data_IF_625659165030
#
_entry.id   IF_625659165030
#
_cell.length_a   1.000
_cell.length_b   1.000
_cell.length_c   1.000
_cell.angle_alpha   90.00
_cell.angle_beta   90.00
_cell.angle_gamma   90.00
#
_symmetry.space_group_name_H-M   'P 1'
#
loop_
_entity.id
_entity.type
_entity.pdbx_description
1 polymer ?
#
# COMPACT_ATOMS: atom_id res chain seq x y z
N UNK A 1 5.83 -44.19 11.43
CA UNK A 1 6.36 -45.06 10.83
C UNK A 1 5.92 -44.97 9.49
N UNK A 2 6.83 -44.44 8.39
CA UNK A 2 6.97 -44.47 7.20
C UNK A 2 5.45 -43.08 6.43
N UNK A 3 6.04 -42.81 5.28
CA UNK A 3 7.25 -42.40 4.44
C UNK A 3 6.63 -43.01 2.88
N UNK A 4 6.95 -42.26 2.07
CA UNK A 4 6.81 -42.24 0.46
C UNK A 4 6.06 -42.83 -0.20
N UNK A 5 5.16 -42.76 -1.67
CA UNK A 5 5.41 -41.85 -2.67
C UNK A 5 4.47 -41.47 -3.82
N UNK A 6 4.79 -40.72 -4.63
CA UNK A 6 4.14 -40.46 -5.93
C UNK A 6 3.70 -40.63 -6.67
N UNK A 7 2.46 -40.48 -7.64
CA UNK A 7 2.28 -40.31 -8.81
C UNK A 7 0.80 -39.41 -9.68
N UNK A 8 0.33 -38.77 -10.46
CA UNK A 8 1.70 -38.06 -11.41
C UNK A 8 0.43 -37.27 -11.89
N UNK A 9 0.61 -36.12 -12.28
CA UNK A 9 0.11 -35.28 -13.56
C UNK A 9 -1.74 -34.79 -13.66
N UNK A 10 -2.04 -33.70 -14.46
CA UNK A 10 -1.37 -32.79 -15.22
C UNK A 10 -1.99 -31.63 -15.17
N UNK A 11 -0.88 -30.49 -15.74
CA UNK A 11 -0.66 -29.20 -15.40
C UNK A 11 -1.94 -28.38 -16.33
N UNK A 12 -2.70 -27.10 -15.25
CA UNK A 12 -3.71 -26.20 -16.04
C UNK A 12 -5.21 -26.57 -15.96
N UNK A 13 -5.45 -25.07 -15.87
CA UNK A 13 -5.31 -23.70 -15.36
C UNK A 13 -6.39 -23.24 -14.98
N UNK A 14 -5.63 -21.85 -13.71
CA UNK A 14 -6.50 -20.98 -12.65
C UNK A 14 -6.24 -20.34 -12.56
N UNK A 15 -5.69 -18.80 -13.17
CA UNK A 15 -5.70 -17.66 -12.21
C UNK A 15 -6.98 -17.02 -11.43
N UNK A 16 -6.52 -16.10 -10.88
CA UNK A 16 -5.74 -15.26 -10.40
C UNK A 16 -5.86 -14.87 -8.84
N UNK A 17 -4.95 -14.56 -8.22
CA UNK A 17 -4.75 -13.74 -6.56
C UNK A 17 -3.98 -15.16 -6.03
N UNK A 18 -3.06 -14.34 -5.65
CA UNK A 18 -2.36 -14.37 -4.21
C UNK A 18 -1.67 -15.62 -3.88
N UNK A 19 -0.43 -15.91 -3.12
CA UNK A 19 0.23 -14.72 -2.33
C UNK A 19 1.83 -14.02 -2.35
N UNK A 20 2.44 -13.57 -2.45
CA UNK A 20 4.11 -12.92 -2.51
C UNK A 20 5.00 -14.61 -2.70
N UNK A 21 5.19 -14.89 -3.48
CA UNK A 21 5.74 -16.38 -3.84
C UNK A 21 7.04 -16.14 -4.02
N UNK A 22 7.95 -15.68 -2.53
CA UNK A 22 9.19 -15.28 -2.59
C UNK A 22 9.57 -16.93 -2.92
N UNK A 23 9.93 -17.08 -4.75
CA UNK A 23 10.48 -18.21 -5.19
C UNK A 23 12.40 -18.29 -4.49
N UNK A 24 12.41 -19.41 -3.71
CA UNK A 24 14.75 -19.02 -3.04
C UNK A 24 14.86 -19.24 -4.24
N UNK A 25 15.27 -18.22 -5.09
CA UNK A 25 15.99 -18.21 -6.47
C UNK A 25 17.76 -18.84 -5.84
N UNK A 26 18.21 -19.58 -6.61
CA UNK A 26 19.85 -19.76 -6.11
C UNK A 26 20.59 -18.64 -6.97
N UNK A 27 21.69 -18.35 -6.06
CA UNK A 27 22.85 -17.57 -6.15
C UNK A 27 23.32 -17.37 -7.82
N UNK A 28 22.77 -16.71 -8.58
CA UNK A 28 22.86 -16.43 -10.20
C UNK A 28 23.21 -14.98 -10.18
N UNK A 29 24.22 -14.71 -10.52
CA UNK A 29 25.07 -13.70 -10.97
C UNK A 29 24.74 -12.47 -11.65
N UNK A 30 24.26 -11.64 -11.08
CA UNK A 30 23.08 -10.18 -11.66
C UNK A 30 22.50 -9.66 -11.46
N UNK A 31 21.22 -10.64 -10.28
CA UNK A 31 19.99 -9.71 -9.73
C UNK A 31 20.14 -8.71 -9.80
N UNK A 32 20.15 -7.31 -10.74
CA UNK A 32 19.84 -5.96 -10.52
C UNK A 32 19.05 -5.68 -9.36
N UNK A 33 19.66 -6.01 -8.35
CA UNK A 33 19.09 -4.66 -6.70
C UNK A 33 18.00 -3.47 -7.75
N UNK A 34 17.21 -3.37 -8.75
CA UNK A 34 16.65 -2.43 -9.29
C UNK A 34 15.07 -2.49 -8.81
N UNK A 35 14.36 -1.12 -7.89
CA UNK A 35 13.39 -0.92 -8.22
C UNK A 35 12.52 -0.66 -9.55
N UNK A 36 11.70 -0.93 -9.70
CA UNK A 36 10.81 -0.89 -10.83
C UNK A 36 9.78 0.61 -10.56
N UNK A 37 10.63 1.70 -11.12
CA UNK A 37 9.56 2.96 -11.05
C UNK A 37 8.05 2.66 -11.12
N UNK A 38 7.57 2.11 -12.25
CA UNK A 38 6.35 1.59 -12.30
C UNK A 38 5.13 1.19 -11.05
N UNK A 39 5.84 0.29 -10.43
CA UNK A 39 5.05 -0.69 -9.32
C UNK A 39 5.39 0.34 -7.89
N UNK A 40 6.25 1.34 -8.02
CA UNK A 40 6.23 2.36 -6.75
C UNK A 40 5.07 3.47 -7.64
N UNK A 41 4.99 3.93 -8.36
CA UNK A 41 3.60 4.44 -8.96
C UNK A 41 2.82 3.96 -8.20
N UNK A 42 2.17 2.52 -9.11
CA UNK A 42 0.84 1.51 -8.52
C UNK A 42 0.64 1.98 -7.21
N UNK A 43 1.37 1.77 -6.50
CA UNK A 43 1.36 1.77 -4.92
C UNK A 43 1.15 3.11 -4.54
N UNK A 44 2.35 4.68 -5.09
CA UNK A 44 1.44 5.59 -4.81
C UNK A 44 0.41 5.75 -4.90
N UNK A 45 -0.42 5.58 -6.42
CA UNK A 45 -2.16 5.90 -6.81
C UNK A 45 -2.69 5.06 -5.63
N UNK A 46 -2.53 3.69 -5.11
CA UNK A 46 -3.32 2.93 -4.55
C UNK A 46 -3.08 3.23 -2.90
N UNK A 47 -2.37 3.78 -2.26
CA UNK A 47 -2.17 4.44 -1.12
C UNK A 47 -3.23 5.84 -1.26
N UNK A 48 -2.72 7.12 -2.16
CA UNK A 48 -3.92 7.80 -1.97
C UNK A 48 -4.60 7.94 -2.27
N UNK A 49 -5.34 7.21 -3.12
CA UNK A 49 -6.78 6.52 -3.64
C UNK A 49 -7.53 6.21 -2.18
N UNK A 50 -6.93 5.44 -1.37
CA UNK A 50 -7.07 4.89 -0.18
C UNK A 50 -7.04 6.04 1.11
N UNK A 51 -6.08 7.21 1.16
CA UNK A 51 -6.09 8.41 1.87
C UNK A 51 -7.25 9.51 1.42
N UNK A 52 -7.68 9.12 0.43
CA UNK A 52 -8.99 10.11 -0.02
C UNK A 52 -10.04 9.57 0.40
N UNK A 53 -10.21 8.11 0.32
CA UNK A 53 -11.46 7.59 0.78
C UNK A 53 -12.00 7.94 2.58
N UNK A 54 -10.39 7.53 3.02
CA UNK A 54 -11.13 7.70 4.48
C UNK A 54 -11.95 8.82 5.01
N UNK A 55 -12.05 10.14 4.49
CA UNK A 55 -12.65 11.30 5.30
C UNK A 55 -14.73 10.89 4.79
N UNK A 56 -14.67 9.95 3.81
CA UNK A 56 -16.07 10.08 3.32
C UNK A 56 -16.38 8.55 4.44
N UNK A 57 -15.72 7.32 4.32
CA UNK A 57 -15.93 6.41 5.25
C UNK A 57 -15.84 6.89 6.98
N UNK A 58 -15.16 8.11 7.59
CA UNK A 58 -15.36 8.83 8.43
C UNK A 58 -16.77 9.23 8.64
N UNK A 59 -17.32 10.00 7.77
CA UNK A 59 -19.00 10.35 7.64
C UNK A 59 -19.91 9.14 8.31
N UNK A 60 -19.65 8.27 7.77
CA UNK A 60 -20.66 6.80 7.68
C UNK A 60 -20.68 6.67 8.83
N UNK A 61 -19.25 6.72 9.66
CA UNK A 61 -19.10 6.30 11.23
C UNK A 61 -20.04 7.50 12.07
N UNK A 62 -19.69 8.68 11.77
CA UNK A 62 -20.32 10.60 12.21
C UNK A 62 -21.57 9.90 12.80
N UNK A 63 -22.91 10.11 11.39
CA UNK A 63 -23.99 10.10 11.83
C UNK A 63 -24.65 9.05 12.50
N UNK A 64 -24.41 7.54 13.02
CA UNK A 64 -25.04 6.90 13.55
C UNK A 64 -24.74 6.74 14.95
N UNK A 65 -23.67 7.38 15.22
CA UNK A 65 -22.58 7.61 16.35
C UNK A 65 -23.23 8.92 17.04
N UNK A 66 -23.36 10.26 16.44
CA UNK A 66 -23.88 11.12 16.44
C UNK A 66 -25.57 11.26 17.18
N UNK A 67 -26.62 10.20 16.27
CA UNK A 67 -27.40 9.92 16.60
C UNK A 67 -27.87 8.63 17.93
N UNK A 68 -26.82 8.14 18.01
CA UNK A 68 -26.58 7.40 19.36
C UNK A 68 -26.30 8.52 20.71
N UNK A 69 -25.64 9.07 20.41
CA UNK A 69 -24.64 9.87 21.62
C UNK A 69 -26.28 11.02 22.26
N UNK A 70 -26.97 11.51 21.02
CA UNK A 70 -28.42 11.97 21.28
C UNK A 70 -29.26 11.00 21.82
N UNK A 71 -29.09 10.12 21.20
CA UNK A 71 -30.68 9.10 21.92
C UNK A 71 -30.23 8.71 23.71
N UNK A 72 -28.91 8.91 23.83
CA UNK A 72 -27.98 8.49 25.17
C UNK A 72 -27.99 9.88 26.14
N UNK A 73 -28.81 11.13 25.51
CA UNK A 73 -28.42 12.53 26.61
C UNK A 73 -28.44 12.16 27.99
N UNK A 74 -27.72 12.43 28.92
CA UNK A 74 -27.95 12.51 29.85
C UNK A 74 -27.18 11.36 30.82
N UNK A 75 -27.33 10.40 29.82
CA UNK A 75 -26.34 9.05 30.65
C UNK A 75 -25.00 9.12 30.05
N UNK A 76 -24.26 8.63 31.14
CA UNK A 76 -22.63 8.47 31.06
C UNK A 76 -22.02 8.11 29.87
N UNK A 77 -23.49 6.84 29.70
CA UNK A 77 -22.47 6.15 28.21
C UNK A 77 -23.08 6.91 27.38
N UNK A 78 -22.82 7.73 26.97
CA UNK A 78 -23.45 8.69 25.76
C UNK A 78 -21.95 9.37 25.59
N UNK A 79 -21.69 10.07 26.83
CA UNK A 79 -20.28 11.08 26.88
C UNK A 79 -19.05 9.96 26.47
N UNK A 80 -19.40 8.62 27.19
CA UNK A 80 -18.20 8.10 26.48
C UNK A 80 -17.98 7.16 25.03
N UNK A 81 -19.36 7.04 24.57
CA UNK A 81 -19.56 6.75 23.19
C UNK A 81 -18.71 8.03 22.62
N UNK A 82 -19.66 8.86 22.84
CA UNK A 82 -18.67 10.55 21.80
C UNK A 82 -17.27 10.50 22.03
N UNK A 83 -17.02 10.14 23.52
CA UNK A 83 -15.23 10.15 23.33
C UNK A 83 -14.91 9.32 22.27
N UNK A 84 -15.24 8.43 22.37
CA UNK A 84 -14.98 6.85 21.97
C UNK A 84 -15.02 7.28 20.09
N UNK A 85 -16.01 7.87 19.71
CA UNK A 85 -16.17 7.89 18.48
C UNK A 85 -15.36 9.21 18.17
N UNK A 86 -14.74 10.06 18.91
CA UNK A 86 -13.61 11.33 18.73
C UNK A 86 -11.95 11.08 18.91
N UNK A 87 -12.41 10.09 19.35
CA UNK A 87 -10.35 9.37 19.43
C UNK A 87 -10.30 8.09 18.36
N UNK A 88 -11.36 7.92 17.75
CA UNK A 88 -11.30 6.54 16.50
C UNK A 88 -11.03 8.14 15.32
N UNK A 89 -11.85 9.07 15.06
CA UNK A 89 -11.70 10.10 14.58
C UNK A 89 -10.51 10.17 13.94
N UNK A 90 -9.81 10.96 15.27
CA UNK A 90 -8.40 11.16 15.10
C UNK A 90 -7.26 10.33 15.06
N UNK A 91 -7.53 9.05 15.21
CA UNK A 91 -6.57 7.47 14.98
C UNK A 91 -7.03 8.13 12.92
N UNK A 92 -8.22 7.65 12.25
CA UNK A 92 -8.27 7.81 11.10
C UNK A 92 -7.86 8.65 10.43
N UNK A 93 -8.05 10.18 10.94
CA UNK A 93 -7.08 11.29 10.26
C UNK A 93 -5.83 11.13 10.22
N UNK A 94 -5.02 10.50 11.11
CA UNK A 94 -3.23 10.61 11.29
C UNK A 94 -3.19 9.08 10.56
N UNK A 95 -4.07 8.65 10.10
CA UNK A 95 -3.48 7.09 9.45
C UNK A 95 -3.78 7.64 8.21
N UNK A 96 -4.83 8.65 7.63
CA UNK A 96 -5.00 9.08 6.50
C UNK A 96 -3.39 10.33 5.91
N UNK A 97 -3.46 10.95 6.92
CA UNK A 97 -2.08 11.72 6.62
C UNK A 97 -0.74 10.61 6.67
N UNK A 98 -0.31 9.38 7.22
CA UNK A 98 0.35 8.63 7.08
C UNK A 98 0.44 8.23 5.52
N UNK A 99 -0.67 7.62 5.22
CA UNK A 99 -0.83 6.78 4.20
C UNK A 99 -0.52 8.33 3.00
N UNK A 100 -0.57 9.77 2.67
CA UNK A 100 -0.22 10.49 2.03
C UNK A 100 1.05 10.66 1.75
N UNK A 101 1.50 10.79 3.38
CA UNK A 101 3.30 10.46 3.21
C UNK A 101 3.59 9.42 2.37
N UNK A 102 3.07 8.39 2.74
CA UNK A 102 3.60 6.95 1.91
C UNK A 102 3.70 7.24 0.54
N UNK A 103 2.50 7.62 0.08
CA UNK A 103 2.24 7.79 -1.03
C UNK A 103 3.31 9.11 -2.15
N UNK A 104 3.30 10.26 -1.48
CA UNK A 104 4.27 10.89 -1.71
C UNK A 104 5.83 10.76 -1.63
N UNK A 105 6.06 10.12 -1.14
CA UNK A 105 7.69 9.34 -0.80
C UNK A 105 7.78 8.33 -1.72
N UNK A 106 6.77 7.76 -1.95
CA UNK A 106 6.83 6.58 -2.90
C UNK A 106 7.13 7.24 -4.47
N UNK A 107 5.99 7.92 -5.00
CA UNK A 107 6.55 8.79 -6.35
C UNK A 107 7.44 9.62 -5.98
N UNK A 108 8.10 10.34 -5.03
CA UNK A 108 9.52 10.88 -5.45
C UNK A 108 10.55 10.06 -5.71
N UNK A 109 10.48 8.55 -5.04
CA UNK A 109 10.96 7.47 -5.03
C UNK A 109 11.16 6.92 -6.59
N UNK A 110 10.09 7.11 -7.18
CA UNK A 110 10.09 6.56 -8.56
C UNK A 110 10.42 7.74 -9.64
N UNK A 111 10.54 8.97 -9.30
CA UNK A 111 10.99 9.96 -9.82
C UNK A 111 12.97 10.01 -9.81
N UNK A 112 13.16 9.99 -8.46
CA UNK A 112 14.28 9.92 -8.41
C UNK A 112 15.45 8.47 -9.12
N UNK A 113 14.85 7.43 -9.12
CA UNK A 113 15.26 6.10 -10.26
C UNK A 113 15.35 6.47 -11.85
N UNK A 114 14.41 6.91 -12.27
CA UNK A 114 14.11 7.75 -13.75
C UNK A 114 15.32 9.00 -14.05
N UNK A 115 15.46 10.00 -13.05
CA UNK A 115 16.19 10.42 -12.69
C UNK A 115 17.88 9.59 -12.78
N UNK A 116 18.21 9.14 -12.25
CA UNK A 116 19.49 8.50 -12.02
C UNK A 116 19.76 7.44 -13.37
N UNK A 117 18.60 6.84 -14.06
CA UNK A 117 18.80 6.13 -15.09
C UNK A 117 19.08 7.14 -16.23
N UNK A 118 18.39 8.16 -16.66
CA UNK A 118 18.22 9.02 -17.45
C UNK A 118 19.60 9.77 -17.15
N UNK A 119 20.38 10.10 -15.86
CA UNK A 119 21.90 10.83 -16.29
C UNK A 119 22.84 9.91 -16.53
N UNK A 120 22.52 8.19 -16.02
CA UNK A 120 23.41 7.57 -16.80
C UNK A 120 23.09 7.00 -17.89
N UNK A 121 22.15 6.98 -18.48
CA UNK A 121 22.28 6.98 -20.32
C UNK A 121 22.55 7.92 -20.56
N UNK A 122 22.26 8.90 -20.77
CA UNK A 122 23.55 10.64 -21.18
C UNK A 122 24.79 10.34 -20.57
N UNK A 123 25.25 9.73 -19.26
CA UNK A 123 26.66 9.86 -19.43
C UNK A 123 27.05 8.43 -20.09
N UNK A 124 26.47 6.92 -20.46
CA UNK A 124 26.67 6.57 -21.36
C UNK A 124 26.70 6.35 -22.64
N UNK A 125 26.11 7.51 -23.04
CA UNK A 125 26.24 7.64 -24.40
C UNK A 125 27.59 8.10 -24.75
N UNK A 126 28.05 8.04 -25.69
CA UNK A 126 29.54 8.54 -25.92
C UNK A 126 29.05 9.27 -26.63
N UNK A 127 30.11 10.65 -26.12
CA UNK A 127 30.18 12.14 -26.75
C UNK A 127 30.42 11.74 -28.76
N UNK A 128 29.41 11.20 -29.19
CA UNK A 128 29.15 11.43 -31.11
C UNK A 128 30.18 12.23 -31.41
N UNK A 129 31.43 11.85 -31.45
CA UNK A 129 32.76 12.76 -31.80
C UNK A 129 32.49 13.45 -33.22
N UNK A 130 32.50 15.03 -33.03
CA UNK A 130 33.10 15.76 -34.25
C UNK A 130 34.51 15.45 -35.11
#
# INVERSE_FOLDING_TARGET
MNAYASSDGPVGPVGPLGPYAISPAAPGVGQTFGVNPADLDAAAKAAKDTGEAMPNELKAIHEPSDAAVAALSGWRVGASLKNCTAAWEECLKNLATEIDQVSLKLGQTAAGYRDADHNNAVSLSPQAGS
#
